data_IF_739115430385
#
_entry.id   IF_739115430385
#
_cell.length_a   1.000
_cell.length_b   1.000
_cell.length_c   1.000
_cell.angle_alpha   90.00
_cell.angle_beta   90.00
_cell.angle_gamma   90.00
#
_symmetry.space_group_name_H-M   'P 1'
#
loop_
_entity.id
_entity.type
_entity.pdbx_description
1 polymer ?
#
# COMPACT_ATOMS: atom_id res chain seq x y z
N UNK A 1 25.51 -10.12 3.36
CA UNK A 1 24.00 -10.07 4.02
C UNK A 1 23.06 -8.71 3.97
N UNK A 2 23.73 -7.93 3.80
CA UNK A 2 22.54 -6.92 3.08
C UNK A 2 21.56 -6.69 2.24
N UNK A 3 22.36 -7.61 0.86
CA UNK A 3 21.28 -7.80 -0.12
C UNK A 3 20.65 -9.03 0.13
N UNK A 4 20.87 -9.75 0.33
CA UNK A 4 19.78 -11.27 0.48
C UNK A 4 18.20 -10.64 1.11
N UNK A 5 18.44 -10.27 2.39
CA UNK A 5 17.44 -9.24 3.13
C UNK A 5 16.35 -8.52 2.30
N UNK A 6 16.80 -8.33 1.19
CA UNK A 6 15.95 -6.80 0.45
C UNK A 6 14.49 -7.83 -0.42
N UNK A 7 15.17 -9.03 -0.61
CA UNK A 7 13.80 -9.39 -2.01
C UNK A 7 12.83 -10.01 -0.79
N UNK A 8 13.28 -10.38 0.03
CA UNK A 8 12.22 -10.80 1.14
C UNK A 8 11.32 -10.61 1.40
N UNK A 9 11.11 -9.26 2.05
CA UNK A 9 10.03 -7.86 2.19
C UNK A 9 9.02 -7.85 0.58
N UNK A 10 9.89 -7.61 -0.57
CA UNK A 10 9.31 -7.76 -2.24
C UNK A 10 8.48 -8.90 -2.07
N UNK A 11 8.59 -9.97 -2.11
CA UNK A 11 8.52 -11.20 -2.02
C UNK A 11 7.00 -11.26 -1.13
N UNK A 12 7.14 -11.21 0.14
CA UNK A 12 6.39 -10.89 1.54
C UNK A 12 5.25 -10.09 1.21
N UNK A 13 5.35 -8.89 0.38
CA UNK A 13 4.62 -8.05 0.23
C UNK A 13 3.87 -8.37 -1.29
N UNK A 14 4.44 -9.06 -1.95
CA UNK A 14 3.24 -9.52 -3.10
C UNK A 14 2.56 -10.79 -2.66
N UNK A 15 3.01 -11.99 -1.92
CA UNK A 15 2.21 -12.45 -1.18
C UNK A 15 1.29 -12.47 -0.64
N UNK A 16 1.16 -10.97 -0.07
CA UNK A 16 0.19 -10.85 0.92
C UNK A 16 -1.04 -10.02 0.37
N UNK A 17 -0.97 -9.26 -0.98
CA UNK A 17 -1.70 -9.06 -2.10
C UNK A 17 -2.36 -10.25 -2.59
N UNK A 18 -1.34 -11.49 -3.01
CA UNK A 18 -2.37 -12.79 -3.54
C UNK A 18 -2.82 -13.64 -2.75
N UNK A 19 -2.45 -13.21 -1.42
CA UNK A 19 -3.43 -14.00 -0.05
C UNK A 19 -5.11 -12.87 0.44
N UNK A 20 -5.06 -11.29 -0.25
CA UNK A 20 -5.86 -10.73 -0.13
C UNK A 20 -6.93 -10.74 -1.14
N UNK A 21 -6.11 -11.29 -2.41
CA UNK A 21 -7.34 -11.57 -3.49
C UNK A 21 -7.66 -12.73 -3.65
N UNK A 22 -6.93 -13.96 -3.04
CA UNK A 22 -7.50 -14.94 -3.30
C UNK A 22 -8.74 -15.08 -1.82
N UNK A 23 -8.54 -14.63 -0.74
CA UNK A 23 -9.52 -14.35 0.24
C UNK A 23 -10.77 -13.57 -0.68
N UNK A 24 -10.87 -12.62 -0.62
CA UNK A 24 -11.75 -11.93 -1.22
C UNK A 24 -12.53 -12.45 -2.50
N UNK A 25 -11.72 -12.91 -3.15
CA UNK A 25 -12.52 -13.76 -4.09
C UNK A 25 -13.55 -14.83 -3.56
N UNK A 26 -13.24 -15.34 -2.63
CA UNK A 26 -13.68 -16.34 -1.98
C UNK A 26 -14.84 -16.26 -0.92
N UNK A 27 -14.84 -14.98 -0.83
CA UNK A 27 -15.69 -14.31 0.20
C UNK A 27 -17.00 -13.63 -0.36
N UNK A 28 -18.24 -13.38 0.00
CA UNK A 28 -19.68 -12.88 -0.54
C UNK A 28 -19.46 -11.32 -0.41
N UNK A 29 -18.53 -10.75 0.42
CA UNK A 29 -18.03 -9.47 1.31
C UNK A 29 -16.41 -9.21 0.78
N UNK A 30 -16.30 -8.79 -0.28
CA UNK A 30 -14.48 -8.63 -0.16
C UNK A 30 -13.99 -7.53 0.94
N UNK A 31 -13.27 -7.37 1.04
CA UNK A 31 -12.79 -6.46 2.67
C UNK A 31 -12.50 -4.92 1.62
N UNK A 32 -13.36 -4.83 1.87
CA UNK A 32 -13.04 -2.75 1.58
C UNK A 32 -12.05 -1.96 2.30
N UNK A 33 -11.36 -2.49 3.46
CA UNK A 33 -10.91 -1.98 4.20
C UNK A 33 -9.19 -1.65 3.81
N UNK A 34 -8.95 -0.04 3.56
CA UNK A 34 -8.23 0.05 2.51
C UNK A 34 -6.62 0.10 3.46
N UNK A 35 -6.85 -0.19 5.12
CA UNK A 35 -5.33 -0.34 5.76
C UNK A 35 -5.31 -1.72 5.57
N UNK A 36 -5.81 -2.58 5.15
CA UNK A 36 -5.12 -4.09 4.76
C UNK A 36 -3.72 -3.76 3.82
N UNK A 37 -4.77 -3.25 2.83
CA UNK A 37 -3.65 -2.96 1.33
C UNK A 37 -2.67 -2.19 1.95
N UNK A 38 -3.14 -0.95 2.81
CA UNK A 38 -1.83 -0.49 3.15
C UNK A 38 -0.40 -1.14 3.92
N UNK A 39 -0.76 -1.93 4.08
CA UNK A 39 0.14 -3.15 5.41
C UNK A 39 2.06 -3.00 4.41
N UNK A 40 1.31 -3.97 3.43
CA UNK A 40 2.88 -3.65 2.80
C UNK A 40 3.93 -2.42 1.89
N UNK A 41 2.47 -1.44 1.76
CA UNK A 41 3.14 -0.29 1.01
C UNK A 41 4.23 0.22 2.07
N UNK A 42 3.50 0.81 3.68
CA UNK A 42 3.95 1.56 4.72
C UNK A 42 5.49 0.84 5.30
N UNK A 43 5.20 -0.73 4.83
CA UNK A 43 6.42 -1.63 5.25
C UNK A 43 7.90 -1.35 4.10
N UNK A 44 6.98 -1.53 2.87
CA UNK A 44 8.28 -1.20 1.90
C UNK A 44 8.87 0.04 1.67
N UNK A 45 7.95 1.18 2.08
CA UNK A 45 8.32 2.33 1.95
C UNK A 45 9.51 2.82 3.50
N UNK A 46 9.06 2.23 4.49
CA UNK A 46 9.93 2.41 5.82
C UNK A 46 11.31 1.43 4.92
N UNK A 47 11.44 0.53 4.86
CA UNK A 47 12.90 0.12 4.54
C UNK A 47 13.55 0.14 3.47
N UNK A 48 12.53 0.72 2.50
CA UNK A 48 13.39 1.04 0.56
C UNK A 48 12.82 2.67 0.80
N UNK A 49 12.25 2.81 -0.09
CA UNK A 49 12.24 4.65 -0.59
C UNK A 49 11.05 4.63 -1.19
N UNK A 50 10.65 6.03 -1.44
CA UNK A 50 9.10 6.74 -2.28
C UNK A 50 8.95 5.97 -3.05
N UNK A 51 9.97 5.92 -3.94
CA UNK A 51 9.70 4.90 -5.35
C UNK A 51 8.80 3.50 -5.30
N UNK A 52 9.38 2.71 -4.59
CA UNK A 52 9.01 1.30 -3.67
C UNK A 52 7.93 1.86 -3.15
N UNK A 53 7.63 2.44 -2.47
CA UNK A 53 6.02 2.98 -1.74
C UNK A 53 4.91 3.06 -2.96
N UNK A 54 5.51 3.88 -4.29
CA UNK A 54 4.47 3.90 -5.01
C UNK A 54 3.98 2.84 -5.54
N UNK A 55 5.19 1.80 -6.05
CA UNK A 55 4.97 0.88 -6.89
C UNK A 55 4.16 -0.07 -6.30
N UNK A 56 4.21 -0.18 -4.63
CA UNK A 56 3.60 -1.22 -3.70
C UNK A 56 2.54 -0.70 -3.84
N UNK A 57 1.75 1.06 -3.77
CA UNK A 57 0.50 1.44 -3.80
C UNK A 57 -0.04 1.26 -4.80
N UNK A 58 0.11 0.87 -6.29
CA UNK A 58 -0.07 0.49 -7.45
C UNK A 58 -1.05 -0.85 -7.46
N UNK A 59 0.42 -1.41 -7.03
CA UNK A 59 -0.11 -3.28 -6.57
C UNK A 59 -1.32 -3.22 -5.79
N UNK A 60 -1.31 -2.83 -4.86
CA UNK A 60 -2.07 -2.59 -3.56
C UNK A 60 -3.36 -1.80 -4.30
N UNK A 61 -3.61 -1.01 -5.21
CA UNK A 61 -5.14 -0.41 -5.50
C UNK A 61 -5.12 -1.54 -6.88
N UNK A 62 -4.52 -2.03 -7.75
CA UNK A 62 -4.63 -3.35 -8.43
C UNK A 62 -5.44 -4.77 -7.90
N UNK A 63 -4.72 -4.61 -6.90
CA UNK A 63 -5.02 -6.14 -5.95
C UNK A 63 -6.25 -6.00 -5.50
N UNK A 64 -6.86 -4.26 -5.02
CA UNK A 64 -8.24 -4.21 -4.61
C UNK A 64 -9.47 -4.21 -5.47
N UNK A 65 -8.97 -3.80 -6.80
CA UNK A 65 -9.79 -3.60 -7.59
C UNK A 65 -9.83 -5.36 -8.62
N UNK A 66 -9.03 -6.05 -8.73
CA UNK A 66 -9.28 -7.74 -8.95
C UNK A 66 -9.92 -8.26 -7.98
N UNK A 67 -9.48 -7.87 -6.84
CA UNK A 67 -10.08 -8.79 -5.44
C UNK A 67 -11.54 -8.40 -5.69
N UNK A 68 -12.67 -7.68 -6.53
CA UNK A 68 -13.69 -7.19 -6.05
C UNK A 68 -13.88 -5.94 -4.57
N UNK A 69 -12.70 -6.01 -4.05
CA UNK A 69 -12.86 -4.67 -2.97
C UNK A 69 -13.43 -3.24 -3.62
N UNK A 70 -12.89 -3.09 -4.58
CA UNK A 70 -13.28 -1.95 -5.33
C UNK A 70 -14.37 -2.14 -6.22
N UNK A 71 -15.55 -1.93 -6.70
CA UNK A 71 -16.37 -2.50 -7.61
C UNK A 71 -17.44 -1.85 -8.03
N UNK A 72 -16.43 -0.21 -7.69
CA UNK A 72 -17.61 1.21 -8.64
C UNK A 72 -18.82 0.85 -7.33
N UNK A 73 -19.45 2.53 -7.74
CA UNK A 73 -20.39 2.46 -7.11
C UNK A 73 -21.46 3.43 -8.32
N UNK A 74 -21.90 2.29 -8.99
CA UNK A 74 -23.05 2.97 -10.24
C UNK A 74 -23.70 3.85 -10.19
N UNK A 75 -24.61 3.57 -8.32
CA UNK A 75 -25.48 4.87 -7.97
C UNK A 75 -24.86 6.06 -7.39
N UNK A 76 -23.76 6.28 -7.35
CA UNK A 76 -23.20 7.13 -6.65
C UNK A 76 -22.23 7.97 -8.24
N UNK A 77 -22.28 7.53 -9.47
CA UNK A 77 -21.83 7.66 -10.25
C UNK A 77 -20.40 7.59 -10.63
N UNK A 78 -19.54 6.39 -9.71
CA UNK A 78 -18.01 6.32 -9.51
C UNK A 78 -17.94 4.94 -10.23
N UNK A 79 -16.88 4.92 -11.11
CA UNK A 79 -16.37 4.35 -12.57
C UNK A 79 -15.39 3.20 -11.20
N UNK A 80 -15.30 2.49 -11.76
CA UNK A 80 -14.31 1.18 -11.10
C UNK A 80 -12.94 1.76 -11.26
N UNK A 81 -12.71 2.16 -12.14
CA UNK A 81 -11.50 2.94 -12.50
C UNK A 81 -10.72 4.35 -11.89
N UNK A 82 -12.00 5.24 -10.87
CA UNK A 82 -12.11 6.64 -10.64
C UNK A 82 -11.89 5.88 -9.09
N UNK A 83 -12.52 4.76 -8.50
CA UNK A 83 -12.54 4.29 -7.27
C UNK A 83 -10.67 3.53 -6.81
N UNK A 84 -10.46 2.72 -7.97
CA UNK A 84 -9.10 2.30 -8.02
C UNK A 84 -7.88 2.92 -8.00
N UNK A 85 -7.92 4.37 -8.59
CA UNK A 85 -7.43 5.77 -8.48
C UNK A 85 -7.58 6.57 -7.28
N UNK A 86 -8.26 6.65 -6.84
CA UNK A 86 -8.73 6.61 -5.18
C UNK A 86 -7.96 5.81 -4.73
N UNK A 87 -8.10 4.58 -4.47
CA UNK A 87 -7.66 3.46 -3.33
C UNK A 87 -6.07 3.69 -4.05
N UNK A 88 -5.08 3.98 -5.70
CA UNK A 88 -3.92 4.39 -5.56
C UNK A 88 -3.41 5.71 -4.83
N UNK A 89 -4.22 6.85 -4.84
CA UNK A 89 -4.20 7.67 -4.41
C UNK A 89 -3.63 7.86 -2.67
N UNK A 90 -4.81 7.40 -2.19
CA UNK A 90 -5.00 6.72 -0.54
C UNK A 90 -3.64 6.35 -0.61
N UNK A 91 -3.53 5.07 -1.31
CA UNK A 91 -1.72 4.12 -0.69
C UNK A 91 -0.75 5.26 -0.77
N UNK A 92 -0.82 6.06 -1.78
CA UNK A 92 0.40 7.17 -2.47
C UNK A 92 0.73 7.94 -0.89
N UNK A 93 -0.41 8.45 -0.47
CA UNK A 93 -0.78 9.60 0.60
C UNK A 93 -0.04 9.13 1.65
N UNK A 94 -0.35 7.74 1.81
CA UNK A 94 -0.08 6.95 3.02
C UNK A 94 2.03 7.04 2.83
N UNK A 95 2.39 6.58 1.54
CA UNK A 95 3.56 6.29 1.41
C UNK A 95 4.63 7.46 1.71
N UNK A 96 4.11 8.87 1.12
CA UNK A 96 4.81 10.05 1.24
C UNK A 96 4.67 9.98 2.70
N UNK A 97 3.37 10.27 3.80
CA UNK A 97 3.19 10.28 4.75
C UNK A 97 4.52 9.83 5.77
N UNK A 98 4.62 8.75 5.64
CA UNK A 98 5.78 7.78 6.16
C UNK A 98 7.37 8.54 5.93
N UNK A 99 7.77 8.85 4.87
CA UNK A 99 8.66 9.49 4.38
C UNK A 99 8.81 11.03 5.25
N UNK A 100 7.80 11.17 4.99
CA UNK A 100 7.71 12.63 5.75
C UNK A 100 7.70 12.63 7.15
N UNK A 101 7.16 11.58 7.78
CA UNK A 101 7.46 11.25 9.45
C UNK A 101 9.07 10.67 10.14
N UNK A 102 9.66 10.11 9.02
CA UNK A 102 10.74 10.01 9.00
C UNK A 102 12.17 10.68 8.96
N UNK A 103 11.91 11.42 7.78
CA UNK A 103 12.37 12.79 7.81
C UNK A 103 12.51 13.54 9.05
N UNK A 104 11.60 13.72 9.39
CA UNK A 104 11.09 14.86 10.89
C UNK A 104 12.04 13.95 11.54
N UNK A 105 11.55 12.98 12.78
CA UNK A 105 12.50 11.78 13.09
C UNK A 105 13.46 12.65 13.05
N UNK A 106 14.26 11.97 12.01
CA UNK A 106 15.80 11.95 11.91
C UNK A 106 16.18 13.69 12.55
N UNK A 107 15.67 14.83 11.68
CA UNK A 107 15.86 15.59 12.37
C UNK A 107 15.85 16.76 13.32
N UNK A 108 14.47 15.67 14.34
CA UNK A 108 14.58 15.86 15.66
C UNK A 108 15.90 15.21 16.25
N UNK A 109 16.52 14.49 16.14
CA UNK A 109 17.35 13.55 16.76
C UNK A 109 18.46 13.88 16.75
N UNK A 110 19.10 14.62 15.68
CA UNK A 110 20.21 15.23 15.27
C UNK A 110 20.14 16.99 16.45
N UNK A 111 18.88 17.54 16.67
CA UNK A 111 18.91 18.85 17.53
C UNK A 111 19.20 18.38 18.90
N UNK A 112 18.76 17.39 19.14
CA UNK A 112 18.70 16.87 20.70
C UNK A 112 20.52 16.20 21.20
N UNK A 113 21.13 16.09 19.88
CA UNK A 113 22.76 15.59 19.98
C UNK A 113 23.33 16.79 19.99
N UNK A 114 23.04 18.12 19.52
CA UNK A 114 24.16 19.39 19.91
C UNK A 114 23.32 20.32 21.38
#
# INVERSE_FOLDING_TARGET
>A
MKQLMRYQDVIAGLAWFAALIAINIGTREPTQFILAYAVPVVVITWKRNLQWGFLFGALGAFSAVVSGAVTGNADAGVTLAEEGLLAFTQLSAIAIGIVLGKRAHNKRSKHLEK
#
